data_IF_640922168505
#
_entry.id   IF_640922168505
#
_cell.length_a   1.000
_cell.length_b   1.000
_cell.length_c   1.000
_cell.angle_alpha   90.00
_cell.angle_beta   90.00
_cell.angle_gamma   90.00
#
_symmetry.space_group_name_H-M   'P 1'
#
loop_
_entity.id
_entity.type
_entity.pdbx_description
1 polymer ?
#
# COMPACT_ATOMS: atom_id res chain seq x y z
N UNK A 1 2.98 -1.97 21.52
CA UNK A 1 3.26 -2.45 20.29
C UNK A 1 2.10 -2.99 19.57
N UNK A 2 1.60 -2.25 18.38
CA UNK A 2 0.34 -2.49 17.65
C UNK A 2 0.23 -3.28 15.89
N UNK A 3 -0.27 -4.11 15.85
CA UNK A 3 0.52 -5.21 14.15
C UNK A 3 -0.82 -4.63 13.20
N UNK A 4 -0.96 -4.95 12.46
CA UNK A 4 -2.13 -5.06 11.17
C UNK A 4 -1.56 -5.62 10.08
N UNK A 5 -2.54 -6.36 9.44
CA UNK A 5 -2.17 -7.41 8.24
C UNK A 5 -3.27 -7.01 7.43
N UNK A 6 -2.67 -7.16 5.96
CA UNK A 6 -3.98 -7.01 4.99
C UNK A 6 -4.01 -7.77 3.44
N UNK A 7 -4.78 -8.25 2.95
CA UNK A 7 -3.80 -8.46 1.62
C UNK A 7 -4.71 -7.71 0.64
N UNK A 8 -4.15 -7.27 -0.90
CA UNK A 8 -4.64 -6.49 -1.65
C UNK A 8 -4.55 -7.45 -2.55
N UNK A 9 -5.41 -7.06 -3.70
CA UNK A 9 -5.42 -7.69 -5.17
C UNK A 9 -5.20 -6.61 -6.47
N UNK A 10 -4.41 -7.04 -6.93
CA UNK A 10 -3.90 -6.02 -8.20
C UNK A 10 -4.33 -6.53 -9.58
N UNK A 11 -5.31 -6.31 -9.98
CA UNK A 11 -6.15 -6.96 -11.58
C UNK A 11 -4.99 -7.01 -12.57
N UNK A 12 -3.72 -6.66 -12.11
CA UNK A 12 -2.50 -6.75 -13.42
C UNK A 12 -1.26 -7.83 -12.74
N UNK A 13 -0.94 -8.20 -13.98
CA UNK A 13 0.49 -8.95 -13.87
C UNK A 13 1.73 -8.77 -12.79
N UNK A 14 1.92 -9.59 -12.49
CA UNK A 14 3.41 -9.29 -11.28
C UNK A 14 4.27 -8.29 -12.02
N UNK A 15 4.51 -8.29 -13.62
CA UNK A 15 5.32 -7.93 -14.20
C UNK A 15 4.88 -6.13 -14.32
N UNK A 16 3.18 -6.20 -14.48
CA UNK A 16 2.85 -4.95 -15.13
C UNK A 16 2.62 -3.95 -12.92
N UNK A 17 2.65 -5.02 -12.28
CA UNK A 17 2.55 -4.12 -10.89
C UNK A 17 4.20 -3.79 -10.79
N UNK A 18 5.13 -4.72 -11.08
CA UNK A 18 6.93 -4.59 -10.36
C UNK A 18 7.07 -3.24 -11.31
N UNK A 19 6.38 -2.73 -12.64
CA UNK A 19 7.07 -1.80 -13.49
C UNK A 19 6.45 -0.70 -12.82
N UNK A 20 4.92 -0.78 -12.68
CA UNK A 20 3.91 0.34 -12.18
C UNK A 20 4.72 0.71 -11.10
N UNK A 21 5.08 0.09 -9.91
CA UNK A 21 5.78 0.83 -8.26
C UNK A 21 6.50 1.72 -8.70
N UNK A 22 7.46 1.38 -9.21
CA UNK A 22 8.36 2.49 -9.46
C UNK A 22 8.05 4.07 -10.15
N UNK A 23 6.61 3.89 -10.93
CA UNK A 23 5.70 5.05 -11.28
C UNK A 23 4.74 5.51 -10.28
N UNK A 24 4.82 4.85 -9.09
CA UNK A 24 3.71 4.89 -8.59
C UNK A 24 2.66 6.22 -7.68
N UNK A 25 3.80 7.45 -7.97
CA UNK A 25 3.82 8.68 -8.08
C UNK A 25 4.57 9.58 -9.19
N UNK A 26 3.84 10.50 -9.28
CA UNK A 26 2.47 11.39 -8.69
C UNK A 26 0.81 10.81 -9.02
N UNK A 27 0.53 10.54 -8.09
CA UNK A 27 -0.92 10.00 -7.89
C UNK A 27 -1.98 11.03 -7.24
N UNK A 28 -3.36 11.26 -7.28
CA UNK A 28 -4.14 12.37 -6.87
C UNK A 28 -4.71 11.58 -5.50
N UNK A 29 -4.16 10.72 -4.71
CA UNK A 29 -4.40 9.56 -3.23
C UNK A 29 -3.35 9.87 -2.78
N UNK A 30 -2.23 10.49 -3.03
CA UNK A 30 -1.03 10.50 -2.34
C UNK A 30 -0.52 12.24 -2.65
N UNK A 31 -1.02 13.34 -2.72
CA UNK A 31 -0.76 14.41 -3.05
C UNK A 31 0.41 15.04 -1.82
N UNK A 32 0.37 14.29 -0.80
CA UNK A 32 1.11 14.90 0.57
C UNK A 32 2.42 14.44 0.64
N UNK A 33 2.96 13.27 -0.76
CA UNK A 33 3.91 12.90 -1.18
C UNK A 33 4.79 14.05 -2.14
N UNK A 34 5.87 14.68 -1.25
CA UNK A 34 6.56 15.35 -2.70
C UNK A 34 8.01 15.49 -2.77
N UNK A 35 8.76 14.64 -2.52
CA UNK A 35 9.67 13.99 -3.54
C UNK A 35 9.91 12.54 -3.54
N UNK A 36 10.65 11.60 -3.79
CA UNK A 36 10.82 10.58 -4.62
C UNK A 36 12.21 10.24 -5.02
N UNK A 37 13.70 10.10 -4.40
CA UNK A 37 14.90 10.07 -4.78
C UNK A 37 15.40 8.85 -4.65
N UNK A 38 16.20 8.16 -5.40
CA UNK A 38 16.74 7.07 -5.24
C UNK A 38 18.13 6.77 -4.63
N UNK A 39 18.30 6.63 -3.62
CA UNK A 39 19.38 6.54 -2.79
C UNK A 39 20.81 5.89 -3.74
N UNK A 40 20.40 4.56 -3.58
CA UNK A 40 21.28 3.21 -3.72
C UNK A 40 20.49 2.33 -4.64
N UNK A 41 20.80 1.78 -5.65
CA UNK A 41 20.40 0.61 -6.59
C UNK A 41 21.50 -0.07 -6.95
N UNK A 42 21.29 -1.64 -7.14
CA UNK A 42 21.91 -2.31 -7.49
C UNK A 42 21.38 -3.57 -7.85
N UNK A 43 22.32 -4.49 -8.92
CA UNK A 43 21.86 -5.64 -8.91
C UNK A 43 22.81 -6.80 -7.88
N UNK A 44 22.24 -8.12 -7.09
CA UNK A 44 22.36 -8.43 -6.37
C UNK A 44 23.56 -9.63 -7.03
N UNK A 45 24.03 -10.45 -5.74
CA UNK A 45 24.58 -11.35 -7.00
C UNK A 45 24.05 -12.90 -7.46
N UNK A 46 22.81 -12.81 -6.68
CA UNK A 46 21.68 -13.73 -6.95
C UNK A 46 20.49 -12.85 -8.03
N UNK A 47 21.08 -12.16 -8.92
CA UNK A 47 20.46 -10.99 -9.73
C UNK A 47 19.21 -10.78 -9.76
N UNK A 48 18.93 -10.26 -8.51
CA UNK A 48 17.67 -9.74 -7.55
C UNK A 48 17.88 -8.60 -7.45
N UNK A 49 17.25 -7.24 -8.15
CA UNK A 49 17.27 -6.06 -7.61
C UNK A 49 17.42 -5.55 -6.58
N UNK A 50 17.77 -4.64 -5.97
CA UNK A 50 17.92 -4.24 -4.27
C UNK A 50 17.40 -2.46 -5.03
N UNK A 51 16.97 -1.83 -4.42
CA UNK A 51 16.67 -0.44 -4.76
C UNK A 51 16.44 -0.19 -3.28
N UNK A 52 17.24 1.20 -2.74
CA UNK A 52 16.91 1.79 -1.40
C UNK A 52 16.09 3.49 -2.05
N UNK A 53 15.36 3.82 -1.81
CA UNK A 53 14.36 5.20 -2.27
C UNK A 53 14.38 6.03 -1.12
N UNK A 54 14.78 7.48 -0.73
CA UNK A 54 14.12 8.45 -0.16
C UNK A 54 12.48 9.33 -0.10
N UNK A 55 11.76 9.14 0.52
CA UNK A 55 10.42 9.61 0.22
C UNK A 55 10.53 10.86 1.01
N UNK A 56 9.99 11.84 0.52
CA UNK A 56 9.38 12.94 1.82
C UNK A 56 8.09 13.11 1.64
N UNK A 57 7.40 13.84 2.70
CA UNK A 57 5.96 13.53 2.70
C UNK A 57 5.89 14.94 3.61
N UNK A 58 4.54 15.66 3.25
CA UNK A 58 4.01 16.37 4.53
C UNK A 58 3.22 15.26 5.59
N UNK A 59 3.39 15.71 6.53
CA UNK A 59 3.02 15.26 8.04
C UNK A 59 1.93 16.28 8.91
N UNK A 60 0.48 16.02 8.18
CA UNK A 60 -0.25 16.62 8.94
C UNK A 60 -0.56 15.59 10.58
N UNK A 61 -0.04 16.63 11.93
CA UNK A 61 -0.10 16.30 13.11
C UNK A 61 -1.37 16.55 13.48
N UNK A 62 -2.27 15.96 14.28
CA UNK A 62 -3.39 15.68 14.92
C UNK A 62 -3.37 17.46 15.82
N UNK A 63 -4.43 18.41 15.66
CA UNK A 63 -4.26 19.71 16.71
C UNK A 63 -4.06 19.18 18.04
N UNK A 64 -4.47 17.80 18.46
CA UNK A 64 -3.95 17.72 20.06
C UNK A 64 -2.70 17.82 20.06
N UNK A 65 -1.43 17.72 19.01
CA UNK A 65 -0.03 17.57 19.24
C UNK A 65 0.69 18.24 18.62
N UNK A 66 -0.32 19.35 17.95
CA UNK A 66 0.43 20.27 17.07
C UNK A 66 1.04 21.41 18.80
N UNK A 67 0.94 21.59 19.37
CA UNK A 67 1.71 22.20 21.08
C UNK A 67 2.52 21.40 21.35
N UNK A 68 2.68 19.76 20.79
CA UNK A 68 3.82 19.27 21.71
C UNK A 68 4.61 18.72 21.04
N UNK A 69 4.50 18.69 19.50
CA UNK A 69 5.37 18.57 18.67
C UNK A 69 6.32 19.26 17.80
N UNK A 70 7.02 19.92 18.42
CA UNK A 70 7.50 20.94 17.59
C UNK A 70 8.19 20.30 16.59
N UNK A 71 8.18 20.50 15.22
CA UNK A 71 8.88 19.78 14.16
C UNK A 71 8.72 20.27 12.64
N UNK A 72 9.57 19.74 11.31
CA UNK A 72 9.34 20.35 10.29
C UNK A 72 7.91 19.56 9.71
N UNK A 73 7.66 20.26 8.87
CA UNK A 73 6.00 19.59 8.41
C UNK A 73 6.03 18.27 7.55
N UNK A 74 7.89 18.14 7.02
CA UNK A 74 8.24 17.60 6.17
C UNK A 74 8.19 16.10 7.31
N UNK A 75 8.02 14.93 6.58
CA UNK A 75 8.89 13.47 7.15
C UNK A 75 9.46 12.98 5.90
N UNK A 76 10.63 12.20 6.45
CA UNK A 76 11.60 11.53 5.45
C UNK A 76 11.03 9.91 5.76
N UNK A 77 10.81 9.28 4.84
CA UNK A 77 10.34 8.01 5.32
C UNK A 77 11.40 7.07 4.16
N UNK A 78 12.54 5.80 4.76
CA UNK A 78 13.29 5.22 3.72
C UNK A 78 12.52 3.59 3.32
N UNK A 79 12.46 3.72 2.31
CA UNK A 79 11.64 2.54 1.65
C UNK A 79 13.16 1.96 0.93
N UNK A 80 13.15 0.57 1.46
CA UNK A 80 13.97 -0.27 0.45
C UNK A 80 13.41 -1.83 0.32
N UNK A 81 13.55 -2.05 -1.41
CA UNK A 81 13.09 -2.88 -1.73
C UNK A 81 14.00 -3.82 -2.60
N UNK A 82 13.36 -5.21 -2.94
CA UNK A 82 14.27 -6.41 -3.74
C UNK A 82 12.90 -6.96 -5.02
N UNK A 83 13.57 -6.63 -5.83
CA UNK A 83 12.51 -7.23 -6.95
C UNK A 83 13.69 -8.38 -7.15
N UNK A 84 13.10 -9.89 -7.50
CA UNK A 84 13.51 -11.14 -8.16
C UNK A 84 12.65 -11.28 -9.36
N UNK A 85 13.12 -11.29 -10.12
CA UNK A 85 12.26 -11.75 -12.01
C UNK A 85 12.03 -13.08 -11.73
N UNK A 86 13.21 -13.84 -11.62
CA UNK A 86 13.07 -15.25 -11.65
C UNK A 86 11.79 -15.69 -10.77
N UNK A 87 11.75 -15.81 -9.32
CA UNK A 87 10.41 -15.92 -8.30
C UNK A 87 9.46 -14.83 -8.07
N UNK A 88 9.21 -13.94 -9.35
CA UNK A 88 8.38 -13.20 -9.71
C UNK A 88 7.88 -12.55 -8.42
N UNK A 89 8.95 -12.11 -7.20
CA UNK A 89 8.51 -11.66 -6.09
C UNK A 89 8.80 -10.47 -6.01
N UNK A 90 8.41 -9.58 -5.68
CA UNK A 90 9.02 -8.23 -4.71
C UNK A 90 8.53 -8.22 -3.79
N UNK A 91 9.32 -7.32 -2.74
CA UNK A 91 9.50 -7.33 -1.90
C UNK A 91 9.62 -5.91 -1.36
N UNK A 92 8.69 -4.92 -0.15
CA UNK A 92 8.83 -3.64 0.21
C UNK A 92 9.10 -3.83 1.49
N UNK A 93 10.14 -2.83 1.93
CA UNK A 93 10.05 -2.60 3.57
C UNK A 93 10.05 -1.17 4.02
N UNK A 94 9.44 -0.33 4.78
CA UNK A 94 9.17 0.90 4.50
C UNK A 94 8.97 1.71 5.92
N UNK A 95 10.11 2.21 6.29
CA UNK A 95 10.00 3.41 8.14
C UNK A 95 10.00 4.47 8.03
N UNK A 96 10.02 5.03 9.07
CA UNK A 96 9.75 7.01 8.91
C UNK A 96 11.25 7.01 9.24
N UNK A 97 11.53 7.81 9.26
CA UNK A 97 13.56 8.49 9.84
C UNK A 97 13.05 9.47 10.82
N UNK A 98 12.14 10.08 10.32
CA UNK A 98 11.83 11.61 11.47
C UNK A 98 10.73 10.90 11.85
N UNK A 99 10.51 11.49 13.55
CA UNK A 99 9.68 11.22 14.58
C UNK A 99 9.62 10.31 15.36
N UNK A 100 10.93 9.36 14.96
CA UNK A 100 10.80 8.08 15.88
C UNK A 100 11.16 8.30 17.18
N UNK A 101 11.43 8.99 17.97
CA UNK A 101 11.12 9.77 19.26
C UNK A 101 9.46 9.30 19.61
N UNK A 102 8.53 9.26 18.83
CA UNK A 102 7.33 9.62 19.13
C UNK A 102 6.55 8.26 18.68
N UNK A 103 6.81 8.11 17.25
CA UNK A 103 6.33 7.02 16.87
C UNK A 103 7.10 6.20 15.71
N UNK A 104 7.06 4.65 15.51
CA UNK A 104 8.22 4.41 14.34
C UNK A 104 7.00 3.54 14.10
N UNK A 105 6.76 3.68 12.68
CA UNK A 105 6.34 3.10 12.02
C UNK A 105 6.45 1.70 10.86
N UNK A 106 6.69 0.26 10.82
CA UNK A 106 7.61 -0.36 9.71
C UNK A 106 6.59 -0.99 8.63
N UNK A 107 6.50 -0.93 7.70
CA UNK A 107 5.71 -1.77 6.78
C UNK A 107 6.45 -2.70 5.89
N UNK A 108 6.10 -3.80 5.78
CA UNK A 108 6.08 -4.74 4.90
C UNK A 108 5.30 -5.36 4.11
N UNK A 109 5.45 -5.35 2.58
CA UNK A 109 4.54 -5.87 1.28
C UNK A 109 5.21 -6.77 0.82
N UNK A 110 4.50 -7.99 0.29
CA UNK A 110 5.59 -8.64 -0.10
C UNK A 110 4.09 -9.16 -1.40
N UNK A 111 5.02 -8.90 -2.71
CA UNK A 111 4.04 -8.84 -4.11
C UNK A 111 4.05 -9.98 -4.84
N UNK A 112 3.06 -10.91 -5.37
CA UNK A 112 3.23 -12.20 -6.01
C UNK A 112 2.14 -12.24 -6.98
N UNK A 113 2.19 -13.10 -7.94
CA UNK A 113 1.16 -13.29 -8.65
C UNK A 113 0.06 -14.14 -7.91
N UNK A 114 -1.26 -14.13 -8.55
CA UNK A 114 -2.46 -14.71 -7.89
C UNK A 114 -2.02 -16.28 -7.86
N UNK A 115 -2.17 -17.51 -6.94
CA UNK A 115 -3.05 -18.75 -7.19
C UNK A 115 -4.24 -18.81 -8.22
N UNK A 116 -5.08 -17.86 -7.98
CA UNK A 116 -6.43 -17.91 -8.41
C UNK A 116 -6.68 -17.53 -9.82
N UNK A 117 -5.32 -16.43 -10.30
CA UNK A 117 -5.55 -16.33 -11.57
C UNK A 117 -3.78 -15.70 -11.57
N UNK A 118 -2.97 -15.75 -12.92
CA UNK A 118 -1.86 -15.52 -12.98
C UNK A 118 -1.98 -14.61 -13.82
N UNK A 119 -3.02 -13.35 -14.12
CA UNK A 119 -2.90 -11.96 -14.57
C UNK A 119 -3.60 -11.23 -13.02
N UNK A 120 -3.18 -11.77 -12.32
CA UNK A 120 -3.72 -10.60 -10.98
C UNK A 120 -2.11 -10.92 -10.13
N UNK A 121 -2.02 -10.07 -9.21
CA UNK A 121 -1.12 -9.53 -8.05
C UNK A 121 -1.85 -9.71 -6.87
N UNK A 122 -1.25 -10.91 -6.29
CA UNK A 122 -1.93 -10.65 -4.07
C UNK A 122 -0.36 -9.97 -3.41
N UNK A 123 -0.76 -8.42 -2.93
CA UNK A 123 -0.01 -8.44 -2.51
C UNK A 123 -0.17 -8.38 -0.75
N UNK A 124 0.57 -8.99 -0.34
CA UNK A 124 0.48 -9.47 1.60
C UNK A 124 1.13 -8.25 2.04
N UNK A 125 0.07 -7.16 3.18
CA UNK A 125 0.97 -6.22 3.90
C UNK A 125 0.78 -6.65 5.40
N UNK A 126 2.43 -6.52 6.08
CA UNK A 126 2.30 -6.44 7.45
C UNK A 126 2.99 -4.78 7.88
N UNK A 127 1.93 -4.32 8.76
CA UNK A 127 2.66 -3.07 9.25
C UNK A 127 2.75 -3.24 11.40
N UNK A 128 4.14 -2.41 11.57
CA UNK A 128 3.77 -2.68 13.39
C UNK A 128 4.41 -1.27 13.32
N UNK A 129 3.19 -0.71 13.98
CA UNK A 129 3.24 0.77 14.68
C UNK A 129 3.45 0.82 16.17
N UNK A 130 4.79 1.18 16.56
CA UNK A 130 5.51 1.52 17.78
C UNK A 130 5.12 2.97 18.45
N UNK A 131 5.42 3.08 19.90
CA UNK A 131 5.85 4.30 20.70
C UNK A 131 5.89 3.71 21.59
N UNK A 132 7.23 4.80 22.08
CA UNK A 132 8.24 4.95 23.35
C UNK A 132 7.61 5.74 23.82
N UNK A 133 6.72 6.80 23.85
CA UNK A 133 5.97 7.78 24.96
C UNK A 133 5.55 7.23 26.28
N UNK A 134 6.55 7.43 26.98
CA UNK A 134 5.32 7.29 28.83
C UNK A 134 3.89 7.72 28.90
N UNK A 135 3.32 6.96 29.38
CA UNK A 135 1.88 7.54 29.78
C UNK A 135 1.25 7.85 28.47
N UNK A 136 1.05 7.81 26.98
CA UNK A 136 0.86 8.21 25.89
C UNK A 136 0.97 6.97 24.74
N UNK A 137 2.10 6.31 25.23
CA UNK A 137 2.20 4.77 24.25
C UNK A 137 0.87 3.88 23.83
N UNK A 138 0.01 3.78 24.28
CA UNK A 138 -1.32 2.71 24.20
C UNK A 138 -1.94 4.35 23.09
N UNK A 139 -2.25 5.43 23.01
CA UNK A 139 -3.63 5.99 22.98
C UNK A 139 -2.35 6.68 21.29
N UNK A 140 -0.90 6.79 21.38
CA UNK A 140 -0.26 6.97 20.22
C UNK A 140 -0.39 5.59 18.73
N UNK A 141 -0.12 4.29 19.37
CA UNK A 141 -0.18 3.14 18.87
C UNK A 141 -1.20 3.01 17.83
N UNK A 142 -2.53 3.40 18.72
CA UNK A 142 -3.98 3.54 18.07
C UNK A 142 -4.05 4.62 16.98
N UNK A 143 -3.93 5.64 17.47
CA UNK A 143 -3.93 6.47 16.05
C UNK A 143 -3.29 5.97 15.35
N UNK A 144 -1.89 5.68 15.24
CA UNK A 144 -1.06 5.13 14.13
C UNK A 144 -1.67 3.99 13.45
N UNK A 145 -2.27 3.28 13.99
CA UNK A 145 -2.45 2.24 13.56
C UNK A 145 -4.04 2.27 12.97
N UNK A 146 -4.76 3.30 12.76
CA UNK A 146 -5.86 3.54 12.37
C UNK A 146 -5.56 4.21 11.24
N UNK A 147 -4.68 5.22 11.27
CA UNK A 147 -3.94 5.90 10.20
C UNK A 147 -3.70 5.54 9.39
N UNK A 148 -2.98 4.14 9.88
CA UNK A 148 -2.12 3.26 8.67
C UNK A 148 -3.00 2.86 7.94
N UNK A 149 -4.27 2.62 8.34
CA UNK A 149 -5.64 1.59 7.68
C UNK A 149 -5.83 2.11 6.74
N UNK A 150 -6.59 3.62 7.31
CA UNK A 150 -7.00 4.40 6.12
C UNK A 150 -5.82 4.42 4.93
N UNK A 151 -4.53 4.79 5.45
CA UNK A 151 -3.18 4.78 4.32
C UNK A 151 -3.17 4.00 3.30
N UNK A 152 -3.23 2.42 3.97
CA UNK A 152 -3.60 1.32 2.97
C UNK A 152 -4.60 1.28 1.93
N UNK A 153 -5.96 1.52 2.18
CA UNK A 153 -6.98 2.54 1.47
C UNK A 153 -6.37 3.32 0.15
N UNK A 154 -5.89 4.52 0.66
CA UNK A 154 -4.95 5.42 -0.51
C UNK A 154 -3.81 5.07 -1.10
N UNK A 155 -3.41 4.08 -0.89
CA UNK A 155 -2.23 3.51 -1.44
C UNK A 155 -2.74 2.70 -2.76
N UNK A 156 -3.74 1.37 -2.05
CA UNK A 156 -4.37 0.86 -3.12
C UNK A 156 -4.58 1.25 -4.29
N UNK A 157 -5.84 2.44 -3.99
CA UNK A 157 -6.16 3.75 -4.93
C UNK A 157 -5.49 4.21 -5.71
N UNK A 158 -4.59 5.00 -5.32
CA UNK A 158 -3.27 5.68 -6.15
C UNK A 158 -2.47 4.94 -6.81
N UNK A 159 -2.41 3.54 -6.28
CA UNK A 159 -1.61 2.37 -7.47
C UNK A 159 -2.28 2.14 -8.56
N UNK A 160 -3.55 1.49 -8.14
CA UNK A 160 -4.77 1.42 -9.34
C UNK A 160 -4.89 2.23 -10.31
N UNK A 161 -4.46 3.68 -9.74
CA UNK A 161 -4.82 4.52 -10.66
C UNK A 161 -3.29 4.79 -11.91
N UNK A 162 -2.61 4.90 -10.79
CA UNK A 162 -1.45 4.72 -12.00
C UNK A 162 -1.16 3.40 -12.86
N UNK A 163 -1.45 2.19 -12.29
CA UNK A 163 -1.57 0.82 -13.46
C UNK A 163 -2.82 0.98 -14.28
N UNK A 164 -3.83 1.35 -14.04
CA UNK A 164 -4.56 2.01 -15.51
C UNK A 164 -4.63 3.07 -16.42
N UNK A 165 -3.35 4.05 -15.57
CA UNK A 165 -3.15 4.84 -17.02
C UNK A 165 -1.81 4.85 -17.60
N UNK A 166 -0.96 3.66 -17.01
CA UNK A 166 0.15 2.74 -17.42
C UNK A 166 -0.42 1.95 -18.48
N UNK A 167 -1.33 0.90 -18.38
CA UNK A 167 -1.98 -0.02 -19.03
C UNK A 167 -3.40 -0.04 -18.99
N UNK A 168 -3.61 1.11 -20.10
CA UNK A 168 -5.27 1.21 -20.42
C UNK A 168 -5.88 -0.01 -21.10
N UNK A 169 -6.98 -0.25 -20.87
CA UNK A 169 -7.63 -1.50 -21.45
C UNK A 169 -8.05 -2.71 -20.65
N UNK A 170 -7.89 -2.55 -19.53
CA UNK A 170 -7.43 -3.87 -18.56
C UNK A 170 -8.52 -3.75 -17.22
N UNK A 171 -9.91 -3.00 -17.61
CA UNK A 171 -10.91 -3.40 -16.42
C UNK A 171 -11.64 -4.52 -16.30
N UNK A 172 -11.69 -5.23 -17.07
CA UNK A 172 -12.98 -6.01 -17.20
C UNK A 172 -12.81 -7.67 -17.68
N UNK A 173 -11.48 -7.92 -18.98
CA UNK A 173 -11.33 -9.01 -19.61
C UNK A 173 -10.81 -9.74 -19.53
N UNK A 174 -10.18 -9.63 -18.05
CA UNK A 174 -9.96 -11.40 -17.07
C UNK A 174 -10.47 -11.88 -15.93
N UNK A 175 -12.06 -11.18 -15.58
CA UNK A 175 -12.83 -12.28 -14.98
C UNK A 175 -12.86 -13.38 -15.71
N UNK A 176 -12.69 -14.95 -14.48
CA UNK A 176 -13.16 -15.99 -15.42
C UNK A 176 -14.36 -16.14 -15.68
N UNK A 177 -14.62 -16.83 -16.42
CA UNK A 177 -16.22 -17.12 -16.91
C UNK A 177 -16.77 -17.18 -15.39
N UNK A 178 -16.57 -17.83 -14.25
CA UNK A 178 -16.94 -18.65 -12.69
C UNK A 178 -17.01 -17.22 -12.30
N UNK A 179 -16.22 -16.47 -12.08
CA UNK A 179 -16.22 -14.56 -11.57
C UNK A 179 -17.08 -13.83 -12.00
N UNK A 180 -17.55 -13.73 -13.41
CA UNK A 180 -18.22 -13.15 -14.04
C UNK A 180 -20.03 -13.76 -13.35
N UNK A 181 -20.28 -14.93 -13.37
CA UNK A 181 -21.51 -16.05 -13.14
C UNK A 181 -21.27 -15.25 -11.68
N UNK A 182 -20.88 -15.62 -10.80
CA UNK A 182 -20.66 -15.50 -9.12
C UNK A 182 -21.12 -13.62 -8.84
N UNK A 183 -20.65 -12.79 -9.75
CA UNK A 183 -20.93 -11.37 -9.93
C UNK A 183 -22.35 -11.22 -9.96
N UNK A 184 -22.72 -11.53 -10.91
CA UNK A 184 -24.35 -11.99 -11.66
C UNK A 184 -24.89 -12.32 -10.60
N UNK A 185 -24.43 -13.61 -10.40
CA UNK A 185 -26.05 -14.43 -9.20
C UNK A 185 -25.87 -13.46 -7.73
N UNK A 186 -24.78 -13.04 -7.45
CA UNK A 186 -25.13 -11.38 -6.65
C UNK A 186 -25.49 -10.71 -6.44
N UNK A 187 -25.43 -10.03 -7.48
CA UNK A 187 -26.33 -8.87 -8.30
C UNK A 187 -27.80 -9.53 -8.46
N UNK A 188 -28.52 -10.32 -8.75
CA UNK A 188 -29.18 -10.49 -9.47
C UNK A 188 -30.40 -10.94 -7.87
N UNK A 189 -29.33 -11.74 -6.98
CA UNK A 189 -29.76 -11.87 -5.55
C UNK A 189 -30.41 -10.94 -4.78
N UNK A 190 -29.31 -9.82 -4.68
CA UNK A 190 -29.32 -8.42 -4.11
C UNK A 190 -31.11 -7.69 -4.52
N UNK A 191 -31.24 -7.87 -6.27
CA UNK A 191 -32.56 -6.98 -6.62
C UNK A 191 -33.24 -7.91 -6.28
N UNK A 192 -33.17 -9.10 -6.49
CA UNK A 192 -34.39 -10.23 -5.53
C UNK A 192 -34.94 -9.55 -4.21
N UNK A 193 -33.50 -9.61 -3.58
CA UNK A 193 -34.05 -9.30 -1.87
C UNK A 193 -34.53 -8.14 -1.82
N UNK A 194 -34.20 -6.50 -2.28
CA UNK A 194 -34.71 -5.72 -2.73
C UNK A 194 -36.71 -5.32 -2.91
N UNK A 195 -36.83 -6.56 -3.88
CA UNK A 195 -38.15 -6.43 -4.57
C UNK A 195 -39.10 -7.06 -3.56
N UNK A 196 -38.69 -7.87 -2.84
CA UNK A 196 -39.44 -8.79 -1.46
C UNK A 196 -39.55 -7.60 -0.28
N UNK A 197 -38.57 -6.46 0.40
CA UNK A 197 -38.11 -5.72 0.60
C UNK A 197 -39.22 -4.71 1.17
N UNK A 198 -39.78 -4.60 -0.58
CA UNK A 198 -40.93 -3.18 -0.69
C UNK A 198 -42.13 -3.75 -0.98
N UNK A 199 -42.52 -4.94 -0.85
CA UNK A 199 -44.21 -5.57 -0.64
C UNK A 199 -44.18 -6.06 0.93
#
# INVERSE_FOLDING_TARGET
MKFYSTLSIFKYSWDQVAVGFWSRYPNPYSMHVLTEDVIDQRVLSCGSLLTKRLITKTNSIPKWGEKFIPGPKHVCVLEESIVDPQTKTMKTYTRNLGYTSIMTVEEECTYKPSEENEGWTVCQRHATVNSKVKGFSYCLQTFGIERFKKNVTKSVKGFNFVLNKLYPGMPEAYLTKKQKLKQTAEAAKKIASSVIATN
#
